data_IF_858160548050
#
_entry.id   IF_858160548050
#
_cell.length_a   1.000
_cell.length_b   1.000
_cell.length_c   1.000
_cell.angle_alpha   90.00
_cell.angle_beta   90.00
_cell.angle_gamma   90.00
#
_symmetry.space_group_name_H-M   'P 1'
#
loop_
_entity.id
_entity.type
_entity.pdbx_description
1 polymer ?
#
# COMPACT_ATOMS: atom_id res chain seq x y z
N UNK A 1 23.35 0.47 2.45
CA UNK A 1 23.51 1.36 1.46
C UNK A 1 22.07 2.09 0.39
N UNK A 2 21.17 1.44 0.38
CA UNK A 2 19.40 1.49 -0.15
C UNK A 2 18.72 2.76 0.40
N UNK A 3 18.74 1.98 1.56
CA UNK A 3 18.13 3.13 2.66
C UNK A 3 19.01 4.89 2.32
N UNK A 4 20.36 4.48 2.66
CA UNK A 4 21.08 5.74 2.37
C UNK A 4 21.17 6.40 1.16
N UNK A 5 21.07 6.20 0.06
CA UNK A 5 21.06 6.28 -1.51
C UNK A 5 19.74 6.97 -1.65
N UNK A 6 18.85 6.36 -0.73
CA UNK A 6 16.92 6.31 -1.09
C UNK A 6 17.08 8.10 -0.35
N UNK A 7 17.30 8.04 0.81
CA UNK A 7 17.16 9.57 1.55
C UNK A 7 18.05 10.67 1.36
N UNK A 8 19.17 9.95 0.70
CA UNK A 8 20.35 10.96 0.18
C UNK A 8 19.75 12.01 -1.16
N UNK A 9 19.13 11.18 -1.94
CA UNK A 9 18.34 11.34 -3.27
C UNK A 9 17.64 12.23 -3.30
N UNK A 10 16.34 11.64 -2.06
CA UNK A 10 14.99 12.86 -1.82
C UNK A 10 15.79 13.98 -1.24
N UNK A 11 16.44 13.91 0.06
CA UNK A 11 17.21 14.82 0.81
C UNK A 11 17.69 16.06 -0.21
N UNK A 12 18.66 15.41 -1.42
CA UNK A 12 19.44 16.69 -1.89
C UNK A 12 18.23 17.39 -2.84
N UNK A 13 17.16 16.67 -3.37
CA UNK A 13 16.93 17.00 -4.79
C UNK A 13 15.39 18.20 -3.43
N UNK A 14 14.96 18.02 -1.94
CA UNK A 14 14.76 18.83 -1.57
C UNK A 14 15.01 20.45 -1.08
N UNK A 15 16.65 20.34 -0.63
CA UNK A 15 17.54 20.88 -0.13
C UNK A 15 17.93 21.93 -1.66
N UNK A 16 18.55 21.19 -2.83
CA UNK A 16 18.91 21.88 -3.58
C UNK A 16 17.65 22.40 -4.86
N UNK A 17 16.73 21.93 -5.12
CA UNK A 17 15.89 22.44 -5.68
C UNK A 17 14.80 22.36 -5.13
N UNK A 18 14.18 22.12 -3.47
CA UNK A 18 13.08 21.83 -2.87
C UNK A 18 12.75 23.44 -2.33
N UNK A 19 11.25 23.50 -2.43
CA UNK A 19 10.43 25.11 -2.04
C UNK A 19 11.02 26.03 -1.60
N UNK A 20 10.31 27.14 -2.02
CA UNK A 20 10.54 28.33 -2.03
C UNK A 20 10.02 28.88 -0.33
N UNK A 21 9.23 27.96 0.35
CA UNK A 21 8.76 28.43 1.61
C UNK A 21 9.78 28.29 2.80
N UNK A 22 10.66 27.36 2.48
CA UNK A 22 11.94 27.20 3.48
C UNK A 22 13.05 28.25 3.23
N UNK A 23 12.99 28.80 2.14
CA UNK A 23 14.21 30.00 1.75
C UNK A 23 15.89 28.85 1.56
N UNK A 24 15.45 27.75 1.28
CA UNK A 24 16.45 26.89 1.01
C UNK A 24 17.31 27.25 -0.71
N UNK A 25 16.49 27.67 -1.77
CA UNK A 25 17.05 28.02 -3.04
C UNK A 25 18.27 28.54 -2.94
N UNK A 26 18.45 29.47 -2.48
CA UNK A 26 19.77 29.31 -2.22
C UNK A 26 21.00 29.02 -2.08
N UNK A 27 20.67 27.90 -1.29
CA UNK A 27 21.89 27.14 -0.31
C UNK A 27 22.87 26.79 -1.89
N UNK A 28 23.95 26.56 -1.48
CA UNK A 28 25.19 26.41 -2.11
C UNK A 28 25.18 25.21 -2.27
N UNK A 29 25.78 24.07 -3.24
CA UNK A 29 25.51 22.77 -3.67
C UNK A 29 26.42 22.22 -2.67
N UNK A 30 27.44 22.62 -2.00
CA UNK A 30 28.44 22.12 -1.41
C UNK A 30 27.57 21.38 0.24
N UNK A 31 26.73 22.64 0.54
CA UNK A 31 25.97 22.64 2.10
C UNK A 31 24.85 21.89 1.64
N UNK A 32 24.28 21.57 0.46
CA UNK A 32 22.86 21.05 -0.05
C UNK A 32 23.24 19.44 0.08
N UNK A 33 24.86 19.42 -0.34
CA UNK A 33 25.14 17.94 -0.52
C UNK A 33 25.80 16.93 1.40
N UNK A 34 26.29 17.83 1.70
CA UNK A 34 26.89 17.26 3.35
C UNK A 34 25.29 17.22 3.89
N UNK A 35 24.41 18.11 3.89
CA UNK A 35 23.43 18.38 4.75
C UNK A 35 22.17 16.73 5.05
N UNK A 36 22.25 16.55 3.29
CA UNK A 36 21.48 15.59 2.74
C UNK A 36 22.52 14.00 2.72
N UNK A 37 23.83 14.13 2.48
CA UNK A 37 24.78 13.17 3.24
C UNK A 37 24.23 12.71 4.58
N UNK A 38 24.35 13.65 5.17
CA UNK A 38 24.23 13.56 7.03
C UNK A 38 22.78 13.15 6.96
N UNK A 39 21.62 13.48 6.10
CA UNK A 39 20.27 12.67 6.87
C UNK A 39 20.10 11.36 6.08
N UNK A 40 20.95 11.47 5.01
CA UNK A 40 21.31 10.15 4.50
C UNK A 40 21.59 8.42 5.28
N UNK A 41 22.55 8.82 5.83
CA UNK A 41 23.31 8.34 7.04
C UNK A 41 22.46 8.25 7.92
N UNK A 42 21.76 9.22 9.15
CA UNK A 42 20.87 8.89 10.17
C UNK A 42 20.07 7.50 9.98
N UNK A 43 19.55 8.39 9.09
CA UNK A 43 18.28 7.14 8.17
C UNK A 43 18.86 6.25 7.84
N UNK A 44 19.53 5.87 7.45
CA UNK A 44 20.54 4.38 7.09
C UNK A 44 20.86 3.63 8.50
N UNK A 45 21.36 4.63 10.07
CA UNK A 45 21.57 3.72 11.02
C UNK A 45 20.83 3.64 11.83
N UNK A 46 19.07 4.43 11.47
CA UNK A 46 18.01 3.92 12.13
C UNK A 46 16.70 3.43 11.70
N UNK A 47 17.43 3.08 10.35
CA UNK A 47 16.87 1.63 9.87
C UNK A 47 17.66 0.66 10.08
N UNK A 48 18.80 0.67 9.89
CA UNK A 48 19.65 -0.81 9.92
C UNK A 48 19.73 -1.30 11.46
N UNK A 49 19.76 -0.17 13.04
CA UNK A 49 19.82 -0.48 13.94
C UNK A 49 18.14 -0.61 15.03
N UNK A 50 16.64 0.05 14.33
CA UNK A 50 15.85 -0.14 14.66
C UNK A 50 14.98 -1.06 13.43
N UNK A 51 14.89 -0.40 12.60
CA UNK A 51 14.08 -0.90 11.49
C UNK A 51 13.98 -2.57 11.15
N UNK A 52 15.20 -2.62 10.80
CA UNK A 52 15.64 -4.29 10.77
C UNK A 52 15.27 -4.97 11.85
N UNK A 53 16.08 -4.84 12.72
CA UNK A 53 15.53 -6.31 13.87
C UNK A 53 14.31 -6.31 14.45
N UNK A 54 13.67 -5.04 14.21
CA UNK A 54 12.14 -4.97 14.51
C UNK A 54 11.13 -6.09 13.37
N UNK A 55 11.32 -5.59 12.07
CA UNK A 55 10.95 -6.39 11.34
C UNK A 55 11.24 -8.01 11.37
N UNK A 56 12.41 -8.09 11.21
CA UNK A 56 13.29 -9.50 11.45
C UNK A 56 12.47 -10.27 12.76
N UNK A 57 12.42 -9.36 13.59
CA UNK A 57 11.76 -10.04 14.87
C UNK A 57 10.33 -10.35 14.75
N UNK A 58 10.08 -9.66 14.01
CA UNK A 58 7.94 -10.28 13.54
C UNK A 58 7.93 -10.77 12.63
N UNK A 59 8.98 -11.11 11.72
CA UNK A 59 9.01 -12.11 10.26
C UNK A 59 9.45 -13.37 10.80
N UNK A 60 10.28 -13.41 12.15
CA UNK A 60 10.41 -14.77 12.90
C UNK A 60 9.29 -15.26 13.42
N UNK A 61 8.58 -14.37 14.46
CA UNK A 61 7.32 -14.83 15.45
C UNK A 61 6.32 -14.97 13.88
N UNK A 62 6.07 -14.46 13.35
CA UNK A 62 5.14 -15.07 11.85
C UNK A 62 5.23 -16.12 11.04
N UNK A 63 6.54 -16.27 11.23
CA UNK A 63 6.87 -17.74 10.45
C UNK A 63 6.72 -18.92 11.75
N UNK A 64 7.24 -18.55 13.00
CA UNK A 64 7.14 -19.89 14.16
C UNK A 64 5.33 -20.06 14.20
N UNK A 65 4.83 -18.80 14.26
CA UNK A 65 3.28 -19.32 14.27
C UNK A 65 2.58 -19.89 13.57
N UNK A 66 3.11 -19.52 11.67
CA UNK A 66 2.37 -20.54 10.63
C UNK A 66 3.18 -21.55 10.82
N UNK A 67 4.11 -22.23 11.22
CA UNK A 67 4.56 -23.46 10.84
C UNK A 67 4.44 -24.16 12.20
N UNK A 68 3.97 -23.19 13.38
CA UNK A 68 3.20 -24.24 14.53
C UNK A 68 1.21 -24.79 13.96
N UNK A 69 0.99 -23.73 13.04
CA UNK A 69 -0.54 -24.01 12.99
C UNK A 69 -0.32 -25.31 12.08
N UNK A 70 0.41 -24.93 11.24
CA UNK A 70 0.34 -26.31 10.07
C UNK A 70 1.06 -28.14 10.43
N UNK A 71 1.88 -27.87 11.46
CA UNK A 71 2.13 -28.68 11.98
C UNK A 71 0.82 -29.41 13.27
N UNK A 72 0.35 -28.43 13.62
CA UNK A 72 -0.50 -28.95 14.88
C UNK A 72 -1.46 -29.79 14.05
N UNK A 73 -1.50 -30.98 14.68
CA UNK A 73 -1.97 -32.13 13.83
C UNK A 73 -3.53 -32.16 14.09
N UNK A 74 -4.21 -31.38 15.24
CA UNK A 74 -5.75 -31.13 15.24
C UNK A 74 -5.93 -30.36 13.99
N UNK A 75 -5.15 -29.50 14.08
CA UNK A 75 -4.86 -28.23 12.42
C UNK A 75 -5.49 -28.98 11.34
N UNK A 76 -4.31 -30.35 10.82
CA UNK A 76 -4.64 -31.27 9.61
C UNK A 76 -5.91 -32.15 10.10
N UNK A 77 -6.36 -32.28 10.96
CA UNK A 77 -7.26 -33.15 11.26
C UNK A 77 -8.72 -32.07 11.12
N UNK A 78 -8.36 -30.97 11.71
CA UNK A 78 -9.31 -29.71 11.29
C UNK A 78 -9.66 -29.43 9.93
N UNK A 79 -8.66 -29.33 9.20
CA UNK A 79 -8.56 -28.99 7.43
C UNK A 79 -9.54 -30.33 6.99
N UNK A 80 -8.73 -31.57 7.16
CA UNK A 80 -9.39 -32.67 6.69
C UNK A 80 -11.24 -32.63 7.14
N UNK A 81 -11.21 -32.72 8.27
CA UNK A 81 -12.79 -33.03 8.57
C UNK A 81 -13.68 -31.56 8.62
N UNK A 82 -13.08 -30.17 8.26
CA UNK A 82 -13.73 -29.15 7.75
C UNK A 82 -13.80 -29.05 6.37
N UNK A 83 -13.17 -29.37 5.21
CA UNK A 83 -13.57 -30.03 4.34
C UNK A 83 -14.62 -30.56 4.29
N UNK A 84 -14.61 -31.97 4.76
CA UNK A 84 -15.94 -33.24 5.06
C UNK A 84 -17.13 -32.06 5.84
N UNK A 85 -16.66 -31.21 6.91
CA UNK A 85 -18.05 -30.46 7.58
C UNK A 85 -18.71 -29.41 6.51
N UNK A 86 -17.77 -28.70 6.07
CA UNK A 86 -18.07 -27.88 4.96
C UNK A 86 -19.14 -28.54 3.99
N UNK A 87 -18.63 -29.51 3.68
CA UNK A 87 -19.47 -30.71 2.48
C UNK A 87 -21.31 -30.78 2.96
N UNK A 88 -20.89 -30.83 4.46
CA UNK A 88 -21.96 -31.81 5.57
C UNK A 88 -22.68 -30.57 5.56
N UNK A 89 -22.39 -29.35 6.31
CA UNK A 89 -22.66 -28.66 6.66
C UNK A 89 -23.27 -27.17 5.33
N UNK A 90 -23.20 -27.44 4.04
CA UNK A 90 -23.58 -26.62 3.42
C UNK A 90 -24.79 -27.50 2.43
N UNK A 91 -24.70 -29.03 2.92
CA UNK A 91 -25.92 -30.06 2.47
C UNK A 91 -27.01 -29.93 3.52
N UNK A 92 -26.65 -29.58 4.82
CA UNK A 92 -26.98 -29.29 5.49
C UNK A 92 -27.94 -27.72 5.40
N UNK A 93 -27.65 -26.77 5.29
CA UNK A 93 -28.23 -25.55 5.09
C UNK A 93 -29.11 -26.15 3.77
N UNK A 94 -28.93 -26.67 2.72
CA UNK A 94 -29.70 -27.24 1.52
C UNK A 94 -30.97 -27.84 2.01
N UNK A 95 -30.43 -28.33 2.91
CA UNK A 95 -31.89 -29.47 3.33
C UNK A 95 -32.28 -29.03 4.79
N UNK A 96 -32.30 -28.38 5.43
CA UNK A 96 -33.53 -27.53 6.40
C UNK A 96 -33.98 -26.18 5.84
N UNK A 97 -33.83 -26.20 4.94
CA UNK A 97 -34.79 -24.77 4.23
C UNK A 97 -36.22 -24.94 4.43
N UNK A 98 -36.66 -26.21 5.45
CA UNK A 98 -38.11 -26.14 6.20
C UNK A 98 -38.45 -25.89 7.78
N UNK A 99 -38.56 -25.20 8.42
CA UNK A 99 -38.58 -24.71 9.75
C UNK A 99 -37.95 -24.40 10.75
N UNK A 100 -38.55 -23.26 11.42
CA UNK A 100 -38.19 -22.54 12.23
C UNK A 100 -37.49 -21.21 12.21
N UNK A 101 -37.69 -19.86 12.52
CA UNK A 101 -37.83 -18.69 11.61
C UNK A 101 -36.91 -17.27 12.40
N UNK A 102 -36.26 -17.27 13.33
CA UNK A 102 -35.88 -16.27 14.27
C UNK A 102 -34.10 -16.66 15.19
N UNK A 103 -34.48 -17.34 15.82
CA UNK A 103 -33.22 -17.86 16.64
C UNK A 103 -31.79 -18.30 15.87
N UNK A 104 -32.66 -19.05 14.80
CA UNK A 104 -31.19 -19.89 13.82
C UNK A 104 -31.03 -18.32 12.77
N UNK A 105 -31.51 -18.13 12.40
CA UNK A 105 -31.41 -16.93 11.85
C UNK A 105 -29.92 -16.10 11.79
N UNK A 106 -29.80 -15.30 12.82
CA UNK A 106 -28.55 -15.09 13.18
C UNK A 106 -27.17 -16.00 13.50
N UNK A 107 -27.34 -17.32 14.13
CA UNK A 107 -26.40 -18.48 13.57
C UNK A 107 -26.12 -18.89 12.33
N UNK A 108 -27.28 -18.86 11.12
CA UNK A 108 -26.75 -18.96 9.76
C UNK A 108 -26.39 -18.39 9.34
N UNK A 109 -26.56 -16.71 9.47
CA UNK A 109 -26.09 -15.49 8.85
C UNK A 109 -24.55 -15.85 9.68
N UNK A 110 -24.07 -16.10 10.97
CA UNK A 110 -22.92 -15.50 10.71
C UNK A 110 -21.84 -17.07 10.32
N UNK A 111 -22.38 -18.02 10.59
CA UNK A 111 -22.07 -19.16 9.62
C UNK A 111 -21.92 -19.17 8.47
N UNK A 112 -22.66 -18.40 7.19
CA UNK A 112 -22.74 -17.97 5.91
C UNK A 112 -21.77 -16.68 6.32
N UNK A 113 -21.58 -16.06 7.18
CA UNK A 113 -20.19 -14.70 6.69
C UNK A 113 -18.55 -15.89 7.17
N UNK A 114 -19.09 -16.59 7.85
CA UNK A 114 -17.59 -17.23 8.47
C UNK A 114 -17.35 -17.78 6.76
N UNK A 115 -18.05 -19.02 6.31
CA UNK A 115 -18.24 -19.52 4.90
C UNK A 115 -17.86 -18.89 3.76
N UNK A 116 -18.48 -17.48 4.18
CA UNK A 116 -18.12 -16.47 2.52
C UNK A 116 -16.62 -16.01 2.80
N UNK A 117 -16.40 -15.74 4.34
CA UNK A 117 -14.43 -15.35 4.11
C UNK A 117 -13.77 -16.47 4.01
N UNK A 118 -14.11 -17.94 4.63
CA UNK A 118 -13.18 -18.89 3.85
C UNK A 118 -12.57 -19.00 2.37
N UNK A 119 -14.42 -19.19 1.57
CA UNK A 119 -13.73 -19.03 0.37
C UNK A 119 -12.79 -18.29 -0.30
N UNK A 120 -13.34 -16.72 0.57
CA UNK A 120 -12.51 -16.11 -0.28
C UNK A 120 -10.82 -15.98 -0.11
N UNK A 121 -10.36 -16.15 0.98
CA UNK A 121 -9.74 -16.50 0.94
C UNK A 121 -8.40 -17.90 0.32
N UNK A 122 -9.47 -18.67 0.25
CA UNK A 122 -9.07 -19.91 -0.52
C UNK A 122 -8.78 -19.60 -2.06
N UNK A 123 -9.72 -18.68 -2.68
CA UNK A 123 -9.90 -18.24 -3.89
C UNK A 123 -8.51 -17.29 -3.86
N UNK A 124 -8.49 -16.49 -2.81
CA UNK A 124 -6.88 -15.49 -3.30
C UNK A 124 -5.49 -16.44 -3.44
N UNK A 125 -5.55 -17.62 -2.38
CA UNK A 125 -4.60 -18.54 -2.15
C UNK A 125 -4.61 -18.93 -3.91
N UNK A 126 -5.21 -19.41 -4.36
CA UNK A 126 -5.63 -20.17 -5.98
C UNK A 126 -5.30 -19.67 -6.27
N UNK A 127 -5.11 -17.89 -6.61
CA UNK A 127 -4.76 -17.09 -7.68
C UNK A 127 -3.36 -16.88 -7.45
N UNK A 128 -3.44 -16.94 -5.99
CA UNK A 128 -0.95 -16.96 -5.87
C UNK A 128 -0.89 -17.57 -6.26
N UNK A 129 -0.86 -19.21 -6.17
CA UNK A 129 -0.59 -20.11 -6.57
C UNK A 129 -0.39 -20.31 -7.95
N UNK A 130 -1.92 -20.10 -9.26
CA UNK A 130 -1.75 -20.17 -10.39
C UNK A 130 -0.83 -19.00 -11.07
N UNK A 131 -0.27 -17.87 -10.74
CA UNK A 131 0.79 -16.97 -10.68
C UNK A 131 1.92 -17.56 -11.33
N UNK A 132 2.38 -16.93 -12.24
CA UNK A 132 3.42 -17.48 -13.16
C UNK A 132 4.46 -16.99 -11.91
N UNK A 133 5.93 -17.97 -12.07
CA UNK A 133 6.78 -17.76 -11.08
C UNK A 133 8.19 -17.49 -11.74
N UNK A 134 8.56 -16.42 -11.36
CA UNK A 134 9.73 -15.95 -12.34
C UNK A 134 10.92 -16.34 -11.35
N UNK A 135 12.33 -15.94 -12.34
CA UNK A 135 13.38 -16.60 -11.69
C UNK A 135 14.21 -15.94 -10.65
N UNK A 136 14.61 -16.56 -9.69
CA UNK A 136 15.11 -16.05 -8.48
C UNK A 136 16.10 -14.80 -8.32
N UNK A 137 16.79 -14.97 -9.27
CA UNK A 137 17.83 -13.77 -9.81
C UNK A 137 16.99 -12.64 -9.84
N UNK A 138 15.90 -12.68 -10.77
CA UNK A 138 15.51 -11.51 -11.87
C UNK A 138 14.40 -10.63 -10.54
N UNK A 139 13.56 -11.43 -10.11
CA UNK A 139 12.54 -11.41 -8.52
C UNK A 139 13.48 -10.03 -7.63
N UNK A 140 15.60 -10.83 -7.21
CA UNK A 140 16.29 -10.17 -6.70
C UNK A 140 17.04 -8.82 -7.38
N UNK A 141 16.76 -8.63 -8.41
CA UNK A 141 16.99 -7.40 -9.75
C UNK A 141 16.16 -6.23 -9.19
N UNK A 142 14.81 -7.22 -9.32
CA UNK A 142 13.35 -6.42 -9.07
C UNK A 142 13.25 -5.52 -7.90
N UNK A 143 13.51 -6.38 -6.77
CA UNK A 143 13.37 -6.38 -5.56
C UNK A 143 14.46 -4.66 -5.24
N UNK A 144 15.61 -4.57 -5.92
CA UNK A 144 16.14 -3.19 -5.44
C UNK A 144 15.55 -2.08 -6.23
N UNK A 145 14.81 -2.31 -7.65
CA UNK A 145 14.30 -1.61 -8.68
C UNK A 145 12.93 -1.04 -7.74
N UNK A 146 11.87 -1.97 -7.08
CA UNK A 146 10.94 -1.56 -6.86
C UNK A 146 10.83 -0.95 -5.40
N UNK A 147 11.99 -0.93 -4.68
CA UNK A 147 12.04 -0.71 -3.20
C UNK A 147 12.69 0.74 -3.58
N UNK A 148 13.31 1.13 -5.14
CA UNK A 148 13.68 2.94 -5.51
C UNK A 148 12.38 3.45 -5.61
N UNK A 149 11.63 2.53 -6.57
CA UNK A 149 10.59 3.19 -7.24
C UNK A 149 9.16 3.32 -6.17
N UNK A 150 9.04 2.78 -5.17
CA UNK A 150 8.36 2.68 -4.12
C UNK A 150 7.85 3.95 -3.58
N UNK A 151 9.30 4.01 -2.78
CA UNK A 151 9.65 5.39 -2.32
C UNK A 151 9.61 6.78 -3.22
N UNK A 152 10.15 6.67 -4.38
CA UNK A 152 9.71 7.90 -5.51
C UNK A 152 8.35 8.09 -5.27
N UNK A 153 7.74 7.07 -5.93
CA UNK A 153 6.10 6.89 -5.58
C UNK A 153 5.79 7.38 -4.23
N UNK A 154 6.31 6.99 -3.24
CA UNK A 154 5.52 7.40 -1.93
C UNK A 154 5.24 8.77 -1.83
N UNK A 155 7.00 9.19 -2.01
CA UNK A 155 7.37 10.74 -2.20
C UNK A 155 6.31 11.75 -2.51
N UNK A 156 6.27 11.13 -4.65
CA UNK A 156 5.83 12.20 -5.32
C UNK A 156 4.26 12.03 -4.96
N UNK A 157 3.68 11.17 -4.26
CA UNK A 157 2.22 10.92 -4.24
C UNK A 157 1.96 11.80 -2.46
N UNK A 158 2.72 11.72 -1.71
CA UNK A 158 2.69 12.49 -0.03
C UNK A 158 2.53 14.00 -0.62
N UNK A 159 3.44 14.55 -1.41
CA UNK A 159 3.30 15.85 -1.91
C UNK A 159 2.09 16.10 -2.51
N UNK A 160 1.59 15.50 -2.96
CA UNK A 160 -0.09 15.58 -3.85
C UNK A 160 -0.63 15.75 -2.78
N UNK A 161 -0.58 14.37 -2.38
CA UNK A 161 -1.92 14.59 -1.35
C UNK A 161 -1.82 15.68 -0.07
N UNK A 162 -1.04 16.15 0.47
CA UNK A 162 -0.66 17.15 1.43
C UNK A 162 -1.12 18.56 0.59
N UNK A 163 -0.86 18.81 -1.20
CA UNK A 163 -1.96 19.94 -1.32
C UNK A 163 -2.99 19.99 -1.56
N UNK A 164 -3.72 18.29 -1.91
CA UNK A 164 -5.04 18.26 -2.27
C UNK A 164 -6.03 18.01 -0.35
N UNK A 165 -5.21 17.99 0.36
CA UNK A 165 -6.03 17.45 1.83
C UNK A 165 -5.87 19.26 2.52
N UNK A 166 -4.70 20.08 2.41
CA UNK A 166 -4.53 21.23 2.60
C UNK A 166 -5.13 22.49 2.11
N UNK A 167 -5.63 22.25 0.56
CA UNK A 167 -6.13 23.16 -0.25
C UNK A 167 -7.13 24.14 0.06
N UNK A 168 -8.16 23.32 0.90
CA UNK A 168 -9.82 23.75 1.76
C UNK A 168 -9.37 24.56 3.13
N UNK A 169 -8.41 23.82 3.67
CA UNK A 169 -7.89 24.85 4.90
C UNK A 169 -7.22 26.14 4.70
N UNK A 170 -6.13 26.08 3.26
CA UNK A 170 -5.43 27.09 3.06
C UNK A 170 -6.16 28.59 2.78
N UNK A 171 -7.27 27.56 2.10
CA UNK A 171 -7.98 28.69 1.20
C UNK A 171 -9.06 29.56 2.18
N UNK A 172 -9.62 28.59 3.62
CA UNK A 172 -10.11 29.52 4.41
C UNK A 172 -9.62 30.46 5.30
N UNK A 173 -7.73 30.05 5.37
CA UNK A 173 -7.16 31.07 6.38
C UNK A 173 -6.70 32.29 5.72
N UNK A 174 -6.55 31.71 4.21
CA UNK A 174 -5.67 32.73 3.54
C UNK A 174 -7.25 34.14 3.24
N UNK A 175 -8.49 33.32 3.34
CA UNK A 175 -9.80 34.20 3.36
C UNK A 175 -9.86 35.24 4.92
N UNK A 176 -9.97 34.38 6.04
CA UNK A 176 -9.68 34.79 7.32
C UNK A 176 -9.17 35.89 7.32
N UNK A 177 -7.67 36.51 7.08
CA UNK A 177 -6.85 36.89 7.02
C UNK A 177 -6.47 38.19 6.29
N UNK A 178 -6.81 37.85 4.93
CA UNK A 178 -6.66 38.91 3.30
C UNK A 178 -7.95 39.53 2.91
N UNK A 179 -8.95 39.11 3.56
CA UNK A 179 -10.16 38.84 2.99
C UNK A 179 -10.72 38.46 1.41
N UNK A 180 -9.53 38.53 0.76
CA UNK A 180 -9.47 38.02 -1.01
C UNK A 180 -9.09 36.95 -1.56
N UNK A 181 -9.77 36.11 -2.08
CA UNK A 181 -9.22 35.21 -2.87
C UNK A 181 -8.32 34.88 -4.09
N UNK A 182 -7.08 35.33 -3.71
CA UNK A 182 -5.95 35.32 -4.70
C UNK A 182 -5.77 34.52 -5.43
N UNK A 183 -5.41 33.93 -6.98
CA UNK A 183 -4.87 32.83 -7.45
C UNK A 183 -4.24 32.23 -7.05
N UNK A 184 -2.91 32.82 -6.30
CA UNK A 184 -1.84 32.15 -5.80
C UNK A 184 -2.18 32.63 -4.01
N UNK A 185 -2.48 31.33 -3.39
CA UNK A 185 -2.42 31.53 -1.51
C UNK A 185 -1.06 30.97 -0.89
N UNK A 186 -0.05 32.00 -0.36
CA UNK A 186 0.90 31.50 0.18
C UNK A 186 0.81 31.07 1.47
N UNK A 187 0.42 29.46 1.84
CA UNK A 187 0.48 28.86 2.75
C UNK A 187 1.81 28.62 3.52
N UNK A 188 1.18 28.94 5.05
CA UNK A 188 2.28 28.86 5.90
C UNK A 188 2.67 27.77 6.17
N UNK A 189 4.19 27.83 6.67
CA UNK A 189 4.45 26.00 6.58
C UNK A 189 4.17 25.05 7.58
N UNK A 190 3.81 26.04 8.83
CA UNK A 190 3.16 25.13 10.15
C UNK A 190 1.57 24.57 9.30
N UNK A 191 1.15 24.56 8.65
CA UNK A 191 -0.70 24.18 7.84
C UNK A 191 0.07 23.13 7.09
N UNK A 192 1.30 23.21 5.86
CA UNK A 192 1.74 21.97 5.62
C UNK A 192 2.51 21.03 6.23
N UNK A 193 3.30 21.40 7.59
CA UNK A 193 3.52 20.10 8.35
C UNK A 193 2.88 19.71 9.10
N UNK A 194 1.02 20.50 9.17
CA UNK A 194 0.16 19.39 10.12
C UNK A 194 -0.30 18.17 8.99
N UNK A 195 -0.81 19.00 7.79
CA UNK A 195 -1.24 18.14 6.77
C UNK A 195 -0.42 16.51 6.23
N UNK A 196 0.87 16.78 6.77
CA UNK A 196 1.85 15.81 6.50
C UNK A 196 2.14 15.23 7.48
N UNK A 197 2.15 15.24 9.01
CA UNK A 197 1.84 14.45 10.35
C UNK A 197 0.36 13.99 9.76
N UNK A 198 -0.75 14.61 9.63
CA UNK A 198 -1.88 14.00 9.42
C UNK A 198 -1.83 12.86 8.86
N UNK A 199 -1.32 13.01 7.57
CA UNK A 199 -1.38 11.80 6.58
C UNK A 199 -0.27 10.40 7.35
N UNK A 200 0.63 10.99 8.06
CA UNK A 200 1.71 10.00 8.87
C UNK A 200 0.60 9.19 9.76
N UNK A 201 -0.05 9.74 10.43
CA UNK A 201 -1.44 9.26 11.43
C UNK A 201 -2.12 8.43 10.67
N UNK A 202 -2.56 8.93 9.90
CA UNK A 202 -4.17 8.36 8.98
C UNK A 202 -3.15 7.04 8.29
N UNK A 203 -2.06 6.59 7.94
CA UNK A 203 -1.92 5.83 6.91
C UNK A 203 -0.89 4.60 8.40
N UNK A 204 -0.70 5.00 9.48
CA UNK A 204 -0.49 4.76 10.43
C UNK A 204 -1.57 3.96 11.17
N UNK A 205 -2.54 4.40 11.30
CA UNK A 205 -3.68 3.80 12.01
C UNK A 205 -4.62 3.37 11.06
N UNK A 206 -5.03 3.60 9.77
CA UNK A 206 -5.95 3.10 8.88
C UNK A 206 -5.35 2.34 7.60
N UNK A 207 -4.25 2.98 7.28
CA UNK A 207 -3.42 2.67 5.66
C UNK A 207 -3.26 0.88 5.81
N UNK A 208 -3.04 0.55 6.52
CA UNK A 208 -2.83 -1.58 6.67
C UNK A 208 -3.80 -1.61 5.47
N UNK A 209 -5.18 -1.57 5.93
CA UNK A 209 -6.09 -1.85 5.94
C UNK A 209 -6.37 -2.04 4.24
N UNK A 210 -5.91 -1.00 3.79
CA UNK A 210 -5.97 -0.67 1.88
C UNK A 210 -4.67 -1.24 1.40
N UNK A 211 -3.90 -1.43 2.11
CA UNK A 211 -2.42 -1.94 1.53
C UNK A 211 -2.37 -3.50 1.49
N UNK A 212 -2.87 -4.25 2.50
CA UNK A 212 -3.65 -5.42 2.34
C UNK A 212 -4.42 -5.58 1.16
N UNK A 213 -5.18 -5.07 1.05
CA UNK A 213 -6.79 -5.18 0.12
C UNK A 213 -5.58 -5.22 -1.32
N UNK A 214 -5.05 -4.00 -1.76
CA UNK A 214 -4.47 -4.13 -2.95
C UNK A 214 -3.44 -4.96 -2.90
N UNK A 215 -2.90 -5.24 -1.92
CA UNK A 215 -1.31 -6.23 -2.11
C UNK A 215 -1.72 -7.74 -2.01
N UNK A 216 -2.88 -7.91 -1.40
CA UNK A 216 -3.00 -9.36 -1.61
C UNK A 216 -4.56 -9.85 -2.47
N UNK A 217 -5.59 -8.93 -2.54
CA UNK A 217 -7.08 -9.32 -2.94
C UNK A 217 -7.03 -9.32 -4.20
N UNK A 218 -6.71 -8.01 -4.81
CA UNK A 218 -6.46 -7.79 -6.19
C UNK A 218 -5.61 -9.09 -7.66
N UNK A 219 -4.22 -9.11 -6.60
CA UNK A 219 -3.22 -9.81 -7.66
C UNK A 219 -2.74 -10.32 -7.08
N UNK A 220 -1.94 -11.12 -7.27
CA UNK A 220 -0.16 -11.69 -6.68
C UNK A 220 1.14 -10.39 -7.26
N UNK A 221 1.33 -9.60 -5.74
CA UNK A 221 2.26 -8.76 -5.79
C UNK A 221 3.80 -9.62 -5.53
N UNK A 222 4.83 -9.40 -6.33
CA UNK A 222 6.28 -9.71 -6.42
C UNK A 222 6.94 -8.36 -6.75
N UNK A 223 8.40 -9.03 -6.46
CA UNK A 223 8.89 -7.53 -7.26
C UNK A 223 8.97 -7.69 -8.25
N UNK A 224 8.85 -8.62 -9.12
CA UNK A 224 9.00 -8.22 -11.02
C UNK A 224 7.65 -7.56 -11.42
N UNK A 225 6.63 -8.16 -10.57
CA UNK A 225 5.33 -7.31 -11.24
C UNK A 225 5.03 -5.90 -9.98
N UNK A 226 5.58 -5.76 -9.13
CA UNK A 226 5.22 -4.53 -8.42
C UNK A 226 5.85 -3.15 -8.77
N UNK A 227 7.82 -3.43 -9.76
CA UNK A 227 8.25 -2.82 -10.00
C UNK A 227 7.45 -1.90 -11.21
N UNK A 228 6.58 -2.62 -12.26
CA UNK A 228 5.54 -2.03 -13.86
C UNK A 228 4.27 -1.69 -12.76
N UNK A 229 3.78 -2.08 -11.68
CA UNK A 229 2.59 -2.24 -11.38
C UNK A 229 2.86 -0.13 -10.78
N UNK A 230 4.19 0.27 -10.41
CA UNK A 230 4.24 1.08 -9.73
C UNK A 230 4.30 2.46 -11.03
N UNK A 231 5.90 1.83 -11.94
CA UNK A 231 5.86 3.11 -13.02
C UNK A 231 4.45 3.15 -14.12
N UNK A 232 4.15 2.48 -14.04
CA UNK A 232 2.23 2.61 -15.29
C UNK A 232 2.16 3.55 -14.87
N UNK A 233 1.41 3.82 -13.14
CA UNK A 233 0.51 4.89 -12.83
C UNK A 233 1.46 6.21 -12.83
N UNK A 234 2.76 5.86 -12.86
CA UNK A 234 3.67 7.47 -12.96
C UNK A 234 4.07 7.61 -13.61
N UNK A 235 3.65 7.13 -15.18
CA UNK A 235 3.78 7.65 -16.56
C UNK A 235 2.46 8.20 -16.74
N UNK A 236 1.37 7.36 -16.60
CA UNK A 236 -0.04 7.88 -16.61
C UNK A 236 0.07 9.39 -16.23
N UNK A 237 0.03 9.43 -15.19
CA UNK A 237 0.00 10.89 -14.00
C UNK A 237 0.66 11.96 -14.51
N UNK A 238 1.76 11.73 -15.21
CA UNK A 238 2.56 12.32 -15.66
C UNK A 238 2.44 12.70 -16.88
N UNK A 239 2.31 12.17 -17.86
CA UNK A 239 1.97 12.06 -19.31
C UNK A 239 0.35 13.31 -19.07
N UNK A 240 -0.54 12.89 -18.28
CA UNK A 240 -1.80 13.79 -17.75
C UNK A 240 -1.50 14.92 -17.24
N UNK A 241 -0.60 15.18 -16.42
CA UNK A 241 0.07 16.15 -15.76
C UNK A 241 0.59 17.19 -16.84
N UNK A 242 1.01 16.60 -17.78
CA UNK A 242 1.74 17.24 -19.26
C UNK A 242 0.33 18.23 -19.84
N UNK A 243 -0.59 17.36 -20.38
CA UNK A 243 -1.46 17.73 -20.56
C UNK A 243 -2.58 18.45 -19.83
N UNK A 244 -2.48 19.18 -18.87
CA UNK A 244 -3.19 19.50 -17.63
C UNK A 244 -4.57 19.16 -17.91
N UNK A 245 -4.82 17.74 -17.64
CA UNK A 245 -5.74 16.84 -17.13
C UNK A 245 -5.62 16.51 -15.82
N UNK A 246 -6.98 16.64 -15.18
CA UNK A 246 -7.03 15.94 -13.95
C UNK A 246 -7.20 14.89 -13.74
N UNK A 247 -6.36 13.72 -13.43
CA UNK A 247 -6.55 12.23 -13.12
C UNK A 247 -6.51 11.79 -11.45
N UNK A 248 -7.27 10.63 -11.29
CA UNK A 248 -6.99 9.71 -10.03
C UNK A 248 -5.90 9.36 -10.04
N UNK A 249 -4.73 9.38 -9.01
CA UNK A 249 -3.65 8.22 -9.28
C UNK A 249 -4.06 7.41 -8.57
N UNK A 250 -4.93 7.14 -7.78
CA UNK A 250 -5.75 5.47 -7.49
C UNK A 250 -6.24 4.91 -8.34
N UNK A 251 -7.10 5.17 -9.25
CA UNK A 251 -7.68 4.80 -10.48
C UNK A 251 -6.44 3.87 -11.46
N UNK A 252 -5.27 5.27 -11.84
CA UNK A 252 -4.11 4.62 -12.73
C UNK A 252 -3.66 3.85 -11.51
N UNK A 253 -3.82 3.61 -10.31
CA UNK A 253 -2.41 2.63 -9.77
C UNK A 253 -3.52 1.07 -9.32
N UNK A 254 -4.71 1.14 -9.18
CA UNK A 254 -5.37 0.19 -9.25
C UNK A 254 -6.01 -0.66 -10.95
N UNK A 255 -5.92 0.50 -11.85
CA UNK A 255 -5.55 -0.07 -13.18
C UNK A 255 -4.38 -0.65 -13.89
N UNK A 256 -3.37 0.11 -13.32
CA UNK A 256 -2.06 -1.01 -13.44
C UNK A 256 -1.83 -2.19 -12.89
N UNK A 257 -2.06 -2.69 -11.50
CA UNK A 257 -2.00 -3.36 -10.84
C UNK A 257 -3.51 -4.42 -11.52
N UNK A 258 -4.43 -4.19 -11.79
CA UNK A 258 -5.35 -5.15 -12.63
C UNK A 258 -4.29 -4.95 -14.37
N UNK A 259 -3.57 -4.52 -14.78
CA UNK A 259 -3.60 -4.44 -15.87
C UNK A 259 -1.84 -5.58 -15.92
N UNK A 260 -1.49 -5.41 -15.03
CA UNK A 260 -0.08 -6.64 -14.83
C UNK A 260 -0.99 -7.70 -14.76
N UNK A 261 -1.94 -7.71 -13.60
CA UNK A 261 -2.45 -9.17 -13.31
C UNK A 261 -2.91 -9.82 -14.50
N UNK A 262 -3.70 -8.92 -15.24
CA UNK A 262 -4.42 -9.85 -16.57
C UNK A 262 -3.01 -9.91 -17.31
N UNK A 263 -1.66 -9.66 -17.65
CA UNK A 263 -0.98 -10.15 -18.09
C UNK A 263 -0.27 -11.66 -18.02
N UNK A 264 -0.44 -12.03 -16.24
CA UNK A 264 0.09 -13.23 -15.58
C UNK A 264 -1.20 -14.23 -16.66
N UNK A 265 -2.47 -13.31 -16.19
CA UNK A 265 -3.72 -14.35 -16.54
C UNK A 265 -4.71 -14.02 -15.92
N UNK A 266 -6.04 -13.76 -17.38
CA UNK A 266 -7.07 -13.76 -16.26
C UNK A 266 -7.68 -14.17 -15.65
N UNK A 267 -7.57 -15.42 -14.59
CA UNK A 267 -7.51 -15.88 -13.59
C UNK A 267 -7.01 -15.38 -12.57
N UNK A 268 -6.12 -14.65 -12.25
CA UNK A 268 -4.72 -13.83 -11.80
C UNK A 268 -5.49 -12.65 -11.07
N UNK A 269 -6.88 -12.29 -11.40
CA UNK A 269 -7.11 -11.01 -11.36
C UNK A 269 -9.01 -11.08 -10.20
N UNK A 270 -9.12 -10.48 -9.63
CA UNK A 270 -10.21 -10.01 -8.86
C UNK A 270 -11.26 -9.45 -9.51
N UNK A 271 -12.14 -9.92 -10.60
CA UNK A 271 -13.67 -9.09 -11.17
C UNK A 271 -14.26 -8.21 -9.80
N UNK A 272 -14.20 -9.26 -8.78
CA UNK A 272 -15.87 -8.81 -7.88
C UNK A 272 -14.86 -7.70 -6.71
N UNK A 273 -13.88 -7.40 -6.74
CA UNK A 273 -13.53 -6.68 -6.08
C UNK A 273 -13.00 -5.40 -6.16
N UNK A 274 -13.58 -4.93 -8.10
CA UNK A 274 -13.40 -4.17 -8.93
C UNK A 274 -15.04 -2.97 -8.41
N UNK A 275 -15.81 -3.43 -8.07
CA UNK A 275 -17.26 -2.87 -7.48
C UNK A 275 -17.58 -2.34 -6.58
#
# INVERSE_FOLDING_TARGET
>A
ILIFCLFFINALFIIYKGTPALSLDDTPLWLSMVCSISIGIGCALIGQFIGIPFIKKRIEVWLINRENQRNDPEQQEIELSFGEQFTNKSREIVYNNEFNRIDNFKKIDSDLQELIQIDHFEQIEKRHTTAAVYDETSEKLCSYLQVITACFASFAHGSNDVANSIAPLAACWAIYNDGIIDSKVTVPLWILAMGGVGIVIGLSTWGYKVIDRIGKELTKVTPSRGFPMEMGPAITVLLASRLEIPVSTTHCQIGSVFGVGLIDGVKNVDFNSLG
#
